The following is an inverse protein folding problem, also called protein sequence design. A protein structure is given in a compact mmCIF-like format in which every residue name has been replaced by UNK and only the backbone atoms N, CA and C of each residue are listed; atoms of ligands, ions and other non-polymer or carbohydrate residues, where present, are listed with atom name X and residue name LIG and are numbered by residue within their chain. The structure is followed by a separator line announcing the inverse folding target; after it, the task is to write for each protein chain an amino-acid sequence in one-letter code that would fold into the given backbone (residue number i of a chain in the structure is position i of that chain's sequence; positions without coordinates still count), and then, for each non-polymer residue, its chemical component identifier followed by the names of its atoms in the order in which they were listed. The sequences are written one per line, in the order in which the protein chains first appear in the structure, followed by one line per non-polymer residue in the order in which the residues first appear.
data_IF_868991678504
#
_entry.id   IF_868991678504
#
_cell.length_a   1.000
_cell.length_b   1.000
_cell.length_c   1.000
_cell.angle_alpha   90.00
_cell.angle_beta   90.00
_cell.angle_gamma   90.00
#
_symmetry.space_group_name_H-M   'P 1'
#
loop_
_entity.id
_entity.type
_entity.pdbx_description
1 polymer ?
#
# COMPACT_ATOMS: atom_id res chain seq x y z
N UNK A 1 -3.03 -33.16 -8.13
CA UNK A 1 -3.00 -32.60 -6.97
C UNK A 1 -2.43 -31.03 -6.98
N UNK A 2 -2.86 -30.86 -5.70
CA UNK A 2 -2.75 -28.84 -5.26
C UNK A 2 -1.64 -28.55 -5.26
N UNK A 3 -0.85 -27.47 -5.41
CA UNK A 3 0.68 -27.06 -6.04
C UNK A 3 1.35 -27.25 -4.71
N UNK A 4 0.79 -27.05 -3.22
CA UNK A 4 1.46 -26.98 -2.18
C UNK A 4 1.45 -28.43 -1.71
N UNK A 5 0.57 -29.36 -2.06
CA UNK A 5 0.78 -30.87 -2.15
C UNK A 5 2.45 -31.17 -2.97
N UNK A 6 2.79 -30.99 -3.88
CA UNK A 6 3.69 -31.30 -4.58
C UNK A 6 5.05 -30.89 -3.90
N UNK A 7 5.14 -29.69 -3.49
CA UNK A 7 5.69 -28.72 -2.84
C UNK A 7 6.82 -29.88 -1.56
N UNK A 8 5.20 -29.99 -0.81
CA UNK A 8 5.97 -31.00 0.40
C UNK A 8 6.47 -32.44 0.07
N UNK A 9 6.16 -32.92 -1.27
CA UNK A 9 6.94 -33.95 -1.58
C UNK A 9 8.40 -33.87 -1.98
N UNK A 10 8.02 -32.41 -2.83
CA UNK A 10 9.76 -32.53 -3.29
C UNK A 10 10.74 -32.10 -1.97
N UNK A 11 10.22 -30.82 -0.87
CA UNK A 11 10.99 -31.17 0.36
C UNK A 11 11.43 -32.99 1.03
N UNK A 12 10.19 -33.23 1.03
CA UNK A 12 10.53 -34.57 1.99
C UNK A 12 11.87 -35.17 1.15
N UNK A 13 11.46 -34.97 0.01
CA UNK A 13 12.69 -36.29 -0.86
C UNK A 13 13.67 -35.74 -0.84
N UNK A 14 13.66 -34.26 -0.93
CA UNK A 14 15.45 -33.57 -0.58
C UNK A 14 15.57 -33.88 0.77
N UNK A 15 15.20 -33.48 2.02
CA UNK A 15 15.77 -33.87 3.19
C UNK A 15 15.88 -35.53 3.40
N UNK A 16 15.24 -36.68 2.37
CA UNK A 16 15.91 -37.41 2.39
C UNK A 16 17.10 -37.99 1.25
N UNK A 17 17.95 -36.48 0.84
CA UNK A 17 18.97 -36.28 0.11
C UNK A 17 19.06 -37.00 -1.70
N UNK A 18 17.47 -37.18 -1.84
CA UNK A 18 17.43 -37.48 -3.11
C UNK A 18 18.01 -36.54 -3.93
N UNK A 19 18.43 -37.06 -5.29
CA UNK A 19 18.94 -35.70 -6.32
C UNK A 19 18.11 -35.42 -6.95
N UNK A 20 17.97 -33.99 -7.46
CA UNK A 20 17.34 -33.50 -8.24
C UNK A 20 16.39 -34.23 -9.34
N UNK A 21 17.03 -34.75 -10.40
CA UNK A 21 16.72 -35.86 -11.39
C UNK A 21 16.31 -36.79 -10.70
N UNK A 22 16.42 -37.38 -9.80
CA UNK A 22 15.68 -38.64 -9.02
C UNK A 22 14.42 -38.40 -8.80
N UNK A 23 14.06 -37.24 -8.03
CA UNK A 23 12.79 -36.16 -7.53
C UNK A 23 12.05 -36.12 -9.06
N UNK A 24 12.46 -35.42 -9.73
CA UNK A 24 11.89 -35.60 -10.89
C UNK A 24 11.33 -36.57 -11.87
N UNK A 25 12.30 -37.93 -11.90
CA UNK A 25 11.67 -38.95 -12.30
C UNK A 25 10.51 -39.38 -11.31
N UNK A 26 10.18 -39.38 -10.18
CA UNK A 26 9.36 -39.90 -9.31
C UNK A 26 8.49 -39.56 -9.02
N UNK A 27 8.64 -38.07 -9.52
CA UNK A 27 6.90 -37.29 -9.91
C UNK A 27 6.75 -37.18 -11.25
N UNK A 28 7.02 -37.91 -12.00
CA UNK A 28 6.51 -38.46 -13.23
C UNK A 28 6.79 -37.47 -14.28
N UNK A 29 7.61 -36.03 -14.00
CA UNK A 29 6.93 -35.02 -15.07
C UNK A 29 5.88 -34.33 -14.62
N UNK A 30 5.16 -34.50 -13.48
CA UNK A 30 4.50 -33.34 -12.83
C UNK A 30 4.81 -31.86 -13.22
N UNK A 31 6.25 -31.71 -12.75
CA UNK A 31 6.86 -30.41 -12.31
C UNK A 31 8.04 -30.47 -12.97
N UNK A 32 8.58 -29.92 -13.88
CA UNK A 32 9.85 -29.14 -14.85
C UNK A 32 10.99 -29.34 -14.04
N UNK A 33 12.08 -29.91 -14.27
CA UNK A 33 13.24 -30.14 -13.91
C UNK A 33 14.20 -28.84 -13.32
N UNK A 34 13.94 -27.81 -13.76
CA UNK A 34 14.07 -26.39 -13.74
C UNK A 34 13.36 -25.92 -12.65
N UNK A 35 12.29 -26.05 -12.21
CA UNK A 35 11.29 -25.91 -11.34
C UNK A 35 11.74 -26.73 -10.06
N UNK A 36 12.20 -27.40 -9.88
CA UNK A 36 12.61 -28.50 -8.70
C UNK A 36 14.34 -27.95 -8.42
N UNK A 37 14.56 -27.55 -9.44
CA UNK A 37 16.18 -26.58 -9.09
C UNK A 37 16.02 -25.74 -8.14
N UNK A 38 14.73 -24.68 -8.69
CA UNK A 38 14.93 -23.63 -7.96
C UNK A 38 14.31 -23.78 -6.81
N UNK A 39 13.39 -24.72 -6.69
CA UNK A 39 12.96 -25.19 -5.50
C UNK A 39 13.97 -25.33 -4.26
N UNK A 40 14.47 -26.30 -4.73
CA UNK A 40 16.18 -27.16 -4.01
C UNK A 40 16.76 -25.88 -3.39
N UNK A 41 16.92 -24.70 -4.54
CA UNK A 41 18.08 -23.19 -3.88
C UNK A 41 17.28 -22.65 -3.25
N UNK A 42 15.79 -22.70 -3.47
CA UNK A 42 15.22 -21.98 -2.13
C UNK A 42 15.28 -22.65 -0.48
N UNK A 43 15.28 -24.08 -0.94
CA UNK A 43 15.02 -24.73 0.33
C UNK A 43 16.52 -24.37 1.09
N UNK A 44 17.71 -24.32 0.34
CA UNK A 44 19.36 -24.40 1.21
C UNK A 44 19.17 -23.55 2.13
N UNK A 45 18.62 -21.89 1.98
CA UNK A 45 18.75 -20.67 3.15
C UNK A 45 18.02 -20.66 3.87
N UNK A 46 16.55 -21.34 3.65
CA UNK A 46 14.97 -20.90 4.28
C UNK A 46 14.15 -21.95 4.57
N UNK A 47 15.13 -23.61 4.24
CA UNK A 47 14.23 -24.26 4.82
C UNK A 47 12.97 -24.58 4.47
N UNK A 48 12.50 -23.75 3.25
CA UNK A 48 11.28 -24.13 3.04
C UNK A 48 11.02 -23.26 1.69
N UNK A 49 10.21 -23.75 0.98
CA UNK A 49 9.73 -23.24 -0.65
C UNK A 49 8.93 -22.00 -0.74
N UNK A 50 9.11 -20.70 -0.21
CA UNK A 50 8.46 -19.57 0.07
C UNK A 50 8.02 -19.01 -1.41
N UNK A 51 7.14 -19.10 -2.18
CA UNK A 51 7.03 -18.33 -3.93
C UNK A 51 5.86 -17.42 -3.24
N UNK A 52 6.70 -16.52 -3.25
CA UNK A 52 5.75 -14.72 -3.02
C UNK A 52 5.72 -14.28 -4.41
N UNK A 53 4.50 -13.79 -4.87
CA UNK A 53 4.13 -13.12 -5.67
C UNK A 53 4.99 -11.88 -6.09
N UNK A 54 5.65 -11.72 -7.39
CA UNK A 54 6.74 -10.83 -7.94
C UNK A 54 6.08 -9.46 -7.41
N UNK A 55 7.13 -8.58 -6.77
CA UNK A 55 6.60 -7.30 -6.57
C UNK A 55 6.13 -6.72 -8.06
N UNK A 56 5.07 -6.15 -7.70
CA UNK A 56 4.21 -5.13 -9.28
C UNK A 56 5.22 -3.93 -9.60
N UNK A 57 5.08 -3.49 -10.37
CA UNK A 57 5.61 -2.45 -10.92
C UNK A 57 6.09 -1.21 -10.30
N UNK A 58 6.88 -0.53 -9.63
CA UNK A 58 7.15 0.16 -8.82
C UNK A 58 6.73 1.49 -9.29
N UNK A 59 6.42 2.06 -8.29
CA UNK A 59 5.21 3.50 -8.29
C UNK A 59 6.66 4.54 -8.51
N UNK A 60 6.71 4.95 -9.63
CA UNK A 60 7.77 6.14 -10.20
C UNK A 60 7.46 7.46 -9.54
N UNK A 61 6.15 7.95 -9.31
CA UNK A 61 5.81 9.29 -8.67
C UNK A 61 5.39 9.36 -7.43
N UNK A 62 4.74 8.50 -6.82
CA UNK A 62 4.35 8.23 -5.03
C UNK A 62 5.11 7.48 -4.60
N UNK A 63 6.45 7.97 -4.85
CA UNK A 63 7.88 7.63 -3.75
C UNK A 63 7.48 8.09 -2.57
N UNK A 64 7.95 7.72 -1.12
CA UNK A 64 8.50 7.82 0.14
C UNK A 64 9.19 9.33 0.59
N UNK A 65 9.59 9.43 -0.75
CA UNK A 65 10.63 11.00 -1.00
C UNK A 65 9.44 11.98 -1.50
N UNK A 66 8.97 11.88 -2.35
CA UNK A 66 7.97 12.75 -3.02
C UNK A 66 6.81 13.11 -1.93
N UNK A 67 6.39 12.48 -1.06
CA UNK A 67 5.19 12.25 -0.36
C UNK A 67 5.91 13.51 0.97
N UNK A 68 7.10 13.31 1.40
CA UNK A 68 7.47 14.23 2.32
C UNK A 68 7.62 15.50 2.01
N UNK A 69 8.08 15.46 0.74
CA UNK A 69 8.54 16.77 -0.32
C UNK A 69 6.99 17.86 -0.07
N UNK A 70 5.96 16.86 -0.17
CA UNK A 70 4.40 17.33 -0.68
C UNK A 70 4.15 17.87 0.70
N UNK A 71 4.50 17.01 2.05
CA UNK A 71 4.34 17.44 3.33
C UNK A 71 4.73 18.56 3.46
N UNK A 72 6.33 18.66 3.46
CA UNK A 72 7.19 19.91 3.99
C UNK A 72 6.65 21.28 3.16
N UNK A 73 6.09 21.38 1.84
CA UNK A 73 5.74 22.37 0.97
C UNK A 73 4.31 22.62 1.55
N UNK A 74 3.49 22.26 1.78
CA UNK A 74 2.14 22.14 2.68
C UNK A 74 2.20 22.80 4.22
N UNK A 75 3.21 22.53 5.14
CA UNK A 75 3.59 22.74 5.95
C UNK A 75 4.05 24.12 6.07
N UNK A 76 4.48 24.66 5.18
CA UNK A 76 5.08 26.10 5.20
C UNK A 76 4.08 26.95 4.25
N UNK A 77 3.30 26.61 3.70
CA UNK A 77 2.35 27.07 3.27
C UNK A 77 0.90 26.32 3.01
N UNK A 78 0.32 26.85 4.31
CA UNK A 78 -1.70 25.79 4.14
C UNK A 78 -2.42 26.04 2.85
N UNK A 79 -2.58 27.63 2.34
CA UNK A 79 -3.52 27.88 1.66
C UNK A 79 -3.12 27.74 -0.16
N UNK A 80 -2.66 26.67 -0.31
CA UNK A 80 -2.24 26.34 -1.77
C UNK A 80 -3.32 25.76 -2.61
N UNK A 81 -3.41 25.85 -3.85
CA UNK A 81 -4.30 25.37 -4.67
C UNK A 81 -3.15 23.74 -5.51
N UNK A 82 -3.90 23.09 -5.65
CA UNK A 82 -3.21 21.74 -6.26
C UNK A 82 -2.54 21.84 -7.53
N UNK A 83 -2.47 22.65 -8.38
CA UNK A 83 -1.99 23.23 -9.33
C UNK A 83 -1.20 23.92 -9.26
N UNK A 84 -0.88 25.32 -7.97
CA UNK A 84 0.11 25.92 -7.50
C UNK A 84 1.22 25.02 -7.16
N UNK A 85 0.91 24.34 -6.46
CA UNK A 85 1.72 22.79 -5.76
C UNK A 85 2.17 22.00 -6.44
N UNK A 86 1.78 21.77 -7.31
CA UNK A 86 2.36 20.75 -8.66
C UNK A 86 2.96 21.49 -9.40
N UNK A 87 3.46 22.87 -9.76
CA UNK A 87 4.61 23.48 -10.42
C UNK A 87 4.90 23.99 -9.15
N UNK A 88 5.25 24.25 -8.17
CA UNK A 88 6.07 24.50 -7.54
C UNK A 88 7.02 22.95 -6.94
N UNK A 89 6.77 21.72 -7.11
CA UNK A 89 7.00 20.31 -6.86
C UNK A 89 7.67 19.75 -8.17
N UNK A 90 7.14 20.22 -9.08
CA UNK A 90 7.18 19.84 -10.45
C UNK A 90 6.84 17.96 -10.85
N UNK A 91 5.56 17.92 -10.26
CA UNK A 91 5.07 16.73 -10.33
C UNK A 91 3.25 17.13 -10.58
N UNK A 92 2.70 16.39 -11.66
CA UNK A 92 1.55 16.48 -12.29
C UNK A 92 0.92 16.40 -11.21
N UNK A 93 -0.37 17.39 -11.46
CA UNK A 93 -1.43 17.91 -10.61
C UNK A 93 -2.54 16.78 -10.81
N UNK A 94 -2.54 15.78 -10.95
CA UNK A 94 -3.44 14.58 -10.34
C UNK A 94 -2.25 13.17 -9.49
N UNK A 95 -1.15 13.50 -9.89
CA UNK A 95 -0.62 12.57 -8.60
C UNK A 95 -0.38 13.39 -7.45
N UNK A 96 -0.41 14.77 -7.67
CA UNK A 96 -0.18 15.59 -6.68
C UNK A 96 -1.81 15.64 -5.58
N UNK A 97 -3.14 15.49 -6.56
CA UNK A 97 -3.98 15.20 -5.99
C UNK A 97 -4.12 13.97 -5.32
N UNK A 98 -3.92 12.77 -5.99
CA UNK A 98 -3.71 11.52 -5.19
C UNK A 98 -3.08 11.64 -3.68
N UNK A 99 -1.94 12.11 -4.14
CA UNK A 99 -0.37 12.08 -3.02
C UNK A 99 -2.04 12.86 -1.45
N UNK A 100 -2.20 14.00 -2.27
CA UNK A 100 -3.16 14.59 -1.39
C UNK A 100 -4.19 13.69 -0.57
N UNK A 101 -5.23 13.10 -1.14
CA UNK A 101 -6.26 12.30 -0.68
C UNK A 101 -5.91 10.98 -0.09
N UNK A 102 -5.23 10.66 -0.48
CA UNK A 102 -4.88 8.74 0.14
C UNK A 102 -3.79 8.78 0.68
N UNK A 103 -2.87 9.36 0.36
CA UNK A 103 -1.21 9.14 1.45
C UNK A 103 -1.35 10.18 2.17
N UNK A 104 -1.61 11.21 2.03
CA UNK A 104 -1.83 12.34 3.29
C UNK A 104 -3.07 12.19 3.77
N UNK A 105 -4.15 12.11 3.42
CA UNK A 105 -5.49 12.48 4.10
C UNK A 105 -6.34 13.44 3.94
N UNK A 106 -5.38 14.22 3.20
CA UNK A 106 -6.02 16.06 3.22
C UNK A 106 -7.69 16.55 2.68
N UNK A 107 -8.40 16.74 3.08
CA UNK A 107 -9.54 16.77 2.91
C UNK A 107 -9.83 18.67 2.19
N UNK A 108 -10.60 18.68 1.13
CA UNK A 108 -10.54 19.87 0.54
C UNK A 108 -10.99 20.91 1.75
N UNK A 109 -10.67 21.89 1.35
CA UNK A 109 -10.64 23.05 2.41
C UNK A 109 -11.64 24.08 2.23
N UNK A 110 -12.91 23.63 2.38
CA UNK A 110 -14.65 24.33 2.46
C UNK A 110 -14.95 25.58 3.47
N UNK A 111 -14.96 26.67 2.98
CA UNK A 111 -15.12 27.85 3.55
C UNK A 111 -17.11 27.45 4.03
N UNK A 112 -16.92 27.83 5.68
CA UNK A 112 -18.65 27.12 5.80
C UNK A 112 -18.80 29.02 6.10
N UNK A 113 -19.65 29.29 5.36
CA UNK A 113 -20.58 30.65 6.02
C UNK A 113 -21.19 30.51 7.02
N UNK A 114 -21.28 30.77 8.32
CA UNK A 114 -21.62 30.96 9.19
C UNK A 114 -22.37 32.47 9.84
N UNK A 115 -23.79 32.48 9.47
CA UNK A 115 -24.52 33.93 10.17
C UNK A 115 -23.93 34.33 11.41
N UNK A 116 -23.76 35.92 11.46
CA UNK A 116 -23.25 36.36 12.66
C UNK A 116 -24.34 36.53 13.71
N UNK A 117 -23.85 35.68 14.81
CA UNK A 117 -24.73 35.74 15.97
C UNK A 117 -24.73 37.19 16.80
N UNK A 118 -26.06 37.59 16.82
CA UNK A 118 -26.13 38.63 17.58
C UNK A 118 -26.11 38.51 18.85
N UNK A 119 -26.50 39.50 19.66
CA UNK A 119 -26.72 38.88 21.15
C UNK A 119 -27.94 38.51 21.80
N UNK A 120 -28.81 39.10 21.26
CA UNK A 120 -30.34 38.32 20.85
C UNK A 120 -30.51 37.16 20.23
N UNK A 121 -29.52 36.42 19.14
CA UNK A 121 -30.06 35.18 18.73
C UNK A 121 -29.17 34.19 19.75
N UNK A 122 -27.74 34.68 20.75
CA UNK A 122 -27.27 33.84 21.64
C UNK A 122 -27.98 34.01 22.63
N UNK A 123 -29.01 34.16 23.35
CA UNK A 123 -29.86 34.27 24.10
C UNK A 123 -31.16 33.38 23.64
N UNK A 124 -31.50 33.40 22.83
CA UNK A 124 -32.69 32.69 22.28
C UNK A 124 -32.19 31.31 22.36
N UNK A 125 -30.72 30.95 21.51
CA UNK A 125 -30.45 29.55 21.89
C UNK A 125 -29.65 29.47 23.06
N UNK A 126 -29.48 30.33 24.58
CA UNK A 126 -29.08 29.92 25.71
C UNK A 126 -30.75 29.09 26.14
N UNK A 127 -31.69 29.77 25.89
CA UNK A 127 -32.95 29.41 26.28
C UNK A 127 -33.45 27.98 25.79
N UNK A 128 -33.25 27.52 24.67
CA UNK A 128 -33.34 26.58 24.52
C UNK A 128 -32.89 25.07 24.62
N UNK A 129 -31.86 25.48 25.71
CA UNK A 129 -31.50 24.23 26.36
C UNK A 129 -32.14 24.01 27.74
N UNK A 130 -33.28 24.92 27.85
CA UNK A 130 -33.70 25.03 29.19
C UNK A 130 -35.59 24.65 29.15
N UNK A 131 -35.76 24.04 27.98
CA UNK A 131 -37.36 23.72 27.28
C UNK A 131 -37.07 22.49 27.10
N UNK A 132 -35.92 21.69 26.88
CA UNK A 132 -35.88 20.04 26.63
C UNK A 132 -35.22 19.60 27.42
N UNK A 133 -36.46 18.99 28.57
CA UNK A 133 -36.99 17.83 29.42
C UNK A 133 -38.41 17.49 29.14
#
# INVERSE_FOLDING_TARGET
MKSNDIQKVVKIKYENSDGPTKIYRDLAGAVSLPTIKLWIKMINPTGSITLSSPPGCPRTVRTKAAIMKVKSRLNKKKRVSTRKLANDINISRTSIRRILREDLGCKPYKNTKQPKLTKSSKKIRGLTLLIGC
#
